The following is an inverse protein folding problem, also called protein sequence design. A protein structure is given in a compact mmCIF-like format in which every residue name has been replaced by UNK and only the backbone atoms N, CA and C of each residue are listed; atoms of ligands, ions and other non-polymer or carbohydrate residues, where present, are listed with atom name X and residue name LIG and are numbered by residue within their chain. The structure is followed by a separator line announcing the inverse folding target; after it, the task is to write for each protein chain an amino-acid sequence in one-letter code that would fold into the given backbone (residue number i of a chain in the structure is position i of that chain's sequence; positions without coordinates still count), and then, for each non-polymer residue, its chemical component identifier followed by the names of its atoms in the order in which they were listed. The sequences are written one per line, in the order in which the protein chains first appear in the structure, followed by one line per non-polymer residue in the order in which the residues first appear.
data_IF_558309216773
#
_entry.id   IF_558309216773
#
_cell.length_a   1.000
_cell.length_b   1.000
_cell.length_c   1.000
_cell.angle_alpha   90.00
_cell.angle_beta   90.00
_cell.angle_gamma   90.00
#
_symmetry.space_group_name_H-M   'P 1'
#
loop_
_entity.id
_entity.type
_entity.pdbx_description
1 polymer ?
#
# COMPACT_ATOMS: atom_id res chain seq x y z
N UNK A 1 -9.41 -8.62 9.35
CA UNK A 1 -9.89 -6.82 9.37
C UNK A 1 -8.32 -5.88 9.40
N UNK A 2 -7.88 -6.05 7.82
CA UNK A 2 -7.33 -5.59 7.28
C UNK A 2 -6.90 -4.19 7.34
N UNK A 3 -5.53 -3.52 7.06
CA UNK A 3 -5.06 -2.47 7.47
C UNK A 3 -5.59 -1.23 6.10
N UNK A 4 -6.19 -2.05 5.37
CA UNK A 4 -6.88 -0.61 4.52
C UNK A 4 -8.23 -0.44 4.95
N UNK A 5 -9.10 -1.73 5.20
CA UNK A 5 -10.57 -1.71 5.60
C UNK A 5 -10.28 -0.48 6.97
N UNK A 6 -9.24 -0.93 7.80
CA UNK A 6 -9.50 0.27 9.39
C UNK A 6 -8.81 1.58 8.46
N UNK A 7 -8.23 2.27 7.54
CA UNK A 7 -7.63 3.32 7.18
C UNK A 7 -9.41 3.46 6.07
N UNK A 8 -10.09 3.01 5.53
CA UNK A 8 -11.41 3.81 4.76
C UNK A 8 -12.34 3.88 6.37
N UNK A 9 -12.92 2.51 6.95
CA UNK A 9 -13.25 3.42 8.13
C UNK A 9 -13.26 4.50 8.79
N UNK A 10 -11.73 4.71 9.36
CA UNK A 10 -10.95 5.37 9.91
C UNK A 10 -11.45 6.94 9.60
N UNK A 11 -11.28 7.01 7.84
CA UNK A 11 -11.36 7.99 7.14
C UNK A 11 -13.10 8.38 7.46
N UNK A 12 -13.97 7.62 6.98
CA UNK A 12 -15.60 8.24 7.10
C UNK A 12 -15.66 8.46 8.33
N UNK A 13 -14.95 8.32 9.72
CA UNK A 13 -15.32 8.60 10.91
C UNK A 13 -14.12 9.96 11.40
N UNK A 14 -13.02 10.49 10.60
CA UNK A 14 -12.20 11.62 10.69
C UNK A 14 -12.33 12.51 10.06
N UNK A 15 -12.34 14.26 10.28
CA UNK A 15 -12.22 15.28 9.94
C UNK A 15 -10.44 14.96 8.99
N UNK A 16 -9.93 14.24 8.61
CA UNK A 16 -8.79 14.34 8.17
C UNK A 16 -8.42 14.59 6.24
N UNK A 17 -7.11 15.13 6.32
CA UNK A 17 -7.71 15.42 4.88
C UNK A 17 -6.51 13.79 4.18
N UNK A 18 -5.91 12.96 4.90
CA UNK A 18 -4.80 11.99 4.31
C UNK A 18 -5.98 10.89 4.73
N UNK A 19 -6.44 10.08 3.47
CA UNK A 19 -7.32 8.98 3.07
C UNK A 19 -6.14 7.77 3.98
N UNK A 20 -4.81 7.86 3.63
CA UNK A 20 -4.15 6.91 4.24
C UNK A 20 -2.70 7.66 4.31
N UNK A 21 -2.35 7.15 5.27
CA UNK A 21 -1.09 7.48 5.95
C UNK A 21 0.11 6.04 6.06
N UNK A 22 0.75 5.85 5.63
CA UNK A 22 1.83 4.32 5.45
C UNK A 22 2.39 4.94 6.89
N UNK A 23 2.61 3.69 7.93
CA UNK A 23 3.51 3.58 9.21
C UNK A 23 4.33 2.26 8.56
N UNK A 24 5.74 2.62 9.70
CA UNK A 24 6.55 1.32 9.69
C UNK A 24 6.12 0.28 10.92
N UNK A 25 6.14 -1.12 10.27
CA UNK A 25 5.70 -1.82 11.17
C UNK A 25 3.70 -2.21 10.84
N UNK A 26 2.85 -1.51 9.74
CA UNK A 26 1.64 -1.63 9.40
C UNK A 26 2.17 -2.97 8.71
N UNK A 27 0.76 -3.95 9.53
CA UNK A 27 0.62 -5.45 9.39
C UNK A 27 -0.86 -5.85 8.03
N UNK A 28 -0.53 -6.22 6.85
CA UNK A 28 -1.91 -6.48 6.03
C UNK A 28 -2.01 -8.16 5.75
N UNK A 29 -3.09 -8.41 5.57
CA UNK A 29 -3.82 -10.32 5.45
C UNK A 29 -3.23 -10.36 4.35
N UNK A 30 -2.73 -9.32 3.04
CA UNK A 30 -1.77 -10.52 1.77
C UNK A 30 -1.25 -8.85 1.18
N UNK A 31 -0.51 -9.75 0.30
CA UNK A 31 0.53 -8.54 -0.79
C UNK A 31 -0.55 -7.47 -1.85
N UNK A 32 -1.73 -8.47 -2.14
CA UNK A 32 -2.59 -7.70 -2.99
C UNK A 32 -3.31 -6.40 -1.38
N UNK A 33 -3.43 -6.45 -0.49
CA UNK A 33 -4.07 -5.67 -0.22
C UNK A 33 -2.96 -4.71 0.39
N UNK A 34 -1.74 -4.88 0.67
CA UNK A 34 -0.95 -3.75 0.47
C UNK A 34 -0.34 -3.44 -0.20
N UNK A 35 -0.49 -3.57 -1.52
CA UNK A 35 -0.65 -2.86 -3.01
C UNK A 35 -2.05 -2.13 -3.15
N UNK A 36 -3.33 -2.41 -3.03
CA UNK A 36 -4.51 -1.25 -3.31
C UNK A 36 -3.86 0.04 -1.89
N UNK A 37 -3.79 -0.30 -0.57
CA UNK A 37 -3.40 0.80 0.16
C UNK A 37 -2.19 1.51 -0.40
N UNK A 38 -0.98 1.35 -0.61
CA UNK A 38 -0.63 2.01 -1.06
C UNK A 38 -0.37 2.71 -2.81
N UNK A 39 -1.76 2.25 -3.76
CA UNK A 39 -1.83 2.82 -4.38
C UNK A 39 -3.17 3.83 -4.35
N UNK A 40 -3.86 3.67 -2.89
CA UNK A 40 -4.43 4.88 -2.54
C UNK A 40 -3.43 5.73 -2.09
N UNK A 41 -2.62 5.63 -1.60
CA UNK A 41 -2.04 7.13 -0.85
C UNK A 41 -1.16 7.20 -1.97
N UNK A 42 -0.64 6.33 -3.13
CA UNK A 42 -0.13 7.30 -4.48
C UNK A 42 -1.19 7.62 -5.28
N UNK A 43 -2.20 8.17 -4.71
CA UNK A 43 -3.36 8.40 -5.86
C UNK A 43 -2.96 9.40 -5.13
N UNK A 44 -3.25 10.02 -4.03
CA UNK A 44 -3.42 11.32 -3.17
C UNK A 44 -2.37 12.00 -3.54
N UNK A 45 -1.29 11.56 -3.93
CA UNK A 45 0.06 11.93 -3.74
C UNK A 45 0.50 12.26 -5.34
N UNK A 46 0.07 12.12 -6.53
CA UNK A 46 0.19 12.46 -7.07
C UNK A 46 1.11 11.28 -8.30
N UNK A 47 1.17 9.77 -8.04
CA UNK A 47 2.08 9.31 -8.66
C UNK A 47 1.81 7.94 -9.05
N UNK A 48 1.97 6.98 -9.54
CA UNK A 48 1.98 5.35 -9.92
C UNK A 48 2.56 4.62 -8.61
N UNK A 49 2.26 3.20 -8.67
CA UNK A 49 2.97 2.41 -8.04
C UNK A 49 3.44 1.18 -8.62
N UNK A 50 4.29 0.39 -8.68
CA UNK A 50 4.74 -0.77 -9.48
C UNK A 50 5.20 -1.94 -8.43
N UNK A 51 5.51 -2.61 -8.69
CA UNK A 51 6.40 -4.21 -8.09
C UNK A 51 7.62 -3.90 -8.38
N UNK A 52 8.48 -3.67 -7.34
CA UNK A 52 10.25 -3.70 -7.42
C UNK A 52 10.89 -4.95 -7.17
N UNK A 53 11.61 -5.38 -6.58
CA UNK A 53 12.68 -6.58 -6.26
C UNK A 53 11.68 -7.37 -5.42
N UNK A 54 11.79 -8.77 -5.66
CA UNK A 54 11.53 -9.59 -4.61
C UNK A 54 12.45 -10.94 -4.04
N UNK A 55 12.43 -11.25 -2.89
CA UNK A 55 13.14 -12.20 -2.38
C UNK A 55 12.00 -13.45 -2.46
N UNK A 56 12.46 -14.73 -3.07
CA UNK A 56 12.23 -15.85 -2.87
C UNK A 56 13.07 -17.06 -2.27
N UNK A 57 12.12 -17.39 -1.42
CA UNK A 57 13.34 -18.30 -0.39
C UNK A 57 13.31 -19.79 -0.98
N UNK A 58 14.27 -20.36 -0.69
CA UNK A 58 14.60 -21.66 -1.49
C UNK A 58 13.45 -22.96 -1.33
N UNK A 59 12.12 -22.53 -0.54
CA UNK A 59 10.82 -23.22 -0.80
C UNK A 59 10.04 -22.47 -1.77
N UNK A 60 10.59 -21.88 -2.40
CA UNK A 60 9.76 -20.94 -3.33
C UNK A 60 8.74 -20.23 -3.36
N UNK A 61 8.96 -19.58 -1.66
CA UNK A 61 7.97 -18.41 -1.45
C UNK A 61 8.45 -17.48 -1.30
N UNK A 62 7.61 -16.48 -2.01
CA UNK A 62 7.71 -15.08 -1.45
C UNK A 62 8.17 -14.33 -0.43
N UNK A 63 9.11 -13.99 0.06
CA UNK A 63 9.76 -13.24 1.67
C UNK A 63 9.76 -12.33 1.78
N UNK A 64 9.79 -11.52 0.41
CA UNK A 64 9.61 -10.33 0.33
C UNK A 64 9.10 -9.00 -0.96
N UNK A 65 8.05 -8.28 -0.86
CA UNK A 65 8.48 -7.61 -2.24
C UNK A 65 8.20 -6.04 -1.90
N UNK A 66 9.27 -5.09 -2.86
CA UNK A 66 9.22 -4.16 -2.73
C UNK A 66 7.85 -3.40 -3.52
N UNK A 67 7.46 -2.97 -3.04
CA UNK A 67 6.37 -1.66 -4.06
C UNK A 67 7.51 -0.02 -3.65
N UNK A 68 7.23 0.11 -5.12
CA UNK A 68 8.72 1.45 -5.56
C UNK A 68 7.25 2.40 -6.53
N UNK A 69 7.52 3.53 -6.32
CA UNK A 69 7.12 4.74 -7.09
C UNK A 69 7.56 4.48 -8.69
N UNK A 70 6.35 4.28 -9.26
CA UNK A 70 6.44 5.06 -11.17
C UNK A 70 6.20 6.46 -11.53
N UNK A 71 6.09 6.77 -12.56
CA UNK A 71 6.35 7.42 -13.14
C UNK A 71 5.17 8.37 -12.78
N UNK A 72 5.04 9.46 -12.70
CA UNK A 72 3.88 10.65 -12.61
C UNK A 72 2.77 10.06 -12.92
N UNK A 73 1.89 9.59 -12.84
CA UNK A 73 0.12 10.01 -13.76
C UNK A 73 0.04 11.19 -13.56
N UNK A 74 -0.15 11.79 -14.87
CA UNK A 74 -0.76 13.15 -14.92
C UNK A 74 -2.33 12.69 -14.83
N UNK A 75 -2.70 13.21 -13.32
CA UNK A 75 -4.14 13.12 -13.37
C UNK A 75 -4.83 14.77 -13.78
#
# INVERSE_FOLDING_TARGET
MGALEKTIRGFVDREGNEVVKPELGTNFDSLTEAYDFYNLYSWEHGFGIRYGKNRINPDRRKTMQEIVCGCSVRI
#
